data_IF_257816543221
#
_entry.id   IF_257816543221
#
_cell.length_a   1.000
_cell.length_b   1.000
_cell.length_c   1.000
_cell.angle_alpha   90.00
_cell.angle_beta   90.00
_cell.angle_gamma   90.00
#
_symmetry.space_group_name_H-M   'P 1'
#
loop_
_entity.id
_entity.type
_entity.pdbx_description
1 polymer ?
#
# COMPACT_ATOMS: atom_id res chain seq x y z
N UNK A 1 4.39 -25.28 -6.90
CA UNK A 1 5.31 -24.47 -5.55
C UNK A 1 4.33 -23.67 -4.58
N UNK A 2 5.18 -23.30 -3.63
CA UNK A 2 4.86 -23.09 -2.88
C UNK A 2 4.34 -21.01 -2.34
N UNK A 3 5.16 -20.69 -3.72
CA UNK A 3 4.67 -19.60 -3.87
C UNK A 3 3.44 -19.23 -4.67
N UNK A 4 3.07 -20.15 -5.66
CA UNK A 4 1.88 -19.94 -6.32
C UNK A 4 0.55 -20.21 -5.05
N UNK A 5 0.81 -21.16 -4.25
CA UNK A 5 -0.42 -21.49 -3.54
C UNK A 5 -0.30 -20.43 -2.28
N UNK A 6 0.77 -19.49 -1.94
CA UNK A 6 0.84 -18.76 -1.08
C UNK A 6 -0.13 -17.35 -2.03
N UNK A 7 -0.31 -17.06 -2.87
CA UNK A 7 -0.63 -16.27 -3.97
C UNK A 7 -2.22 -16.96 -4.12
N UNK A 8 -2.49 -17.67 -4.56
CA UNK A 8 -4.18 -17.88 -4.02
C UNK A 8 -4.74 -18.06 -2.90
N UNK A 9 -4.16 -18.42 -1.76
CA UNK A 9 -4.77 -18.36 -0.15
C UNK A 9 -4.87 -16.30 -0.31
N UNK A 10 -3.89 -15.98 -0.42
CA UNK A 10 -4.15 -14.72 -0.34
C UNK A 10 -5.31 -14.10 -1.40
N UNK A 11 -5.69 -14.73 -2.01
CA UNK A 11 -6.36 -13.97 -3.12
C UNK A 11 -8.29 -14.14 -2.82
N UNK A 12 -7.94 -15.54 -2.14
CA UNK A 12 -9.24 -16.05 -1.59
C UNK A 12 -9.59 -15.40 -0.06
N UNK A 13 -8.61 -15.08 0.52
CA UNK A 13 -8.45 -13.93 2.15
C UNK A 13 -9.44 -12.99 1.60
N UNK A 14 -8.62 -12.52 0.09
CA UNK A 14 -8.93 -10.82 -0.03
C UNK A 14 -10.82 -10.91 -0.52
N UNK A 15 -11.85 -11.93 -0.98
CA UNK A 15 -12.63 -12.19 -1.52
C UNK A 15 -13.71 -12.68 -0.32
N UNK A 16 -12.76 -13.25 0.97
CA UNK A 16 -13.99 -13.60 2.35
C UNK A 16 -13.81 -12.00 3.17
N UNK A 17 -13.07 -10.96 2.51
CA UNK A 17 -12.90 -9.94 3.23
C UNK A 17 -13.85 -8.83 2.59
N UNK A 18 -14.14 -9.32 1.50
CA UNK A 18 -15.17 -8.59 0.50
C UNK A 18 -14.49 -7.40 -0.33
N UNK A 19 -13.27 -7.79 -1.13
CA UNK A 19 -12.63 -6.74 -1.69
C UNK A 19 -13.29 -7.53 -2.98
N UNK A 20 -13.16 -5.98 -3.60
CA UNK A 20 -13.06 -6.22 -5.54
C UNK A 20 -12.67 -6.88 -5.91
N UNK A 21 -13.22 -7.80 -6.65
CA UNK A 21 -11.69 -8.30 -7.96
C UNK A 21 -11.03 -6.96 -8.82
N UNK A 22 -11.71 -6.19 -8.61
CA UNK A 22 -10.58 -5.16 -9.38
C UNK A 22 -9.47 -4.98 -8.33
N UNK A 23 -9.68 -4.69 -7.00
CA UNK A 23 -8.87 -4.14 -6.24
C UNK A 23 -7.81 -5.49 -6.29
N UNK A 24 -7.52 -7.00 -6.02
CA UNK A 24 -6.79 -7.68 -5.63
C UNK A 24 -6.22 -7.85 -7.17
N UNK A 25 -6.72 -7.97 -8.13
CA UNK A 25 -5.83 -7.84 -9.76
C UNK A 25 -5.46 -7.17 -10.59
N UNK A 26 -6.02 -5.44 -9.91
CA UNK A 26 -5.38 -4.49 -11.14
C UNK A 26 -4.28 -4.41 -11.33
N UNK A 27 -3.11 -4.30 -10.53
CA UNK A 27 -1.85 -4.11 -10.85
C UNK A 27 -1.28 -5.52 -11.15
N UNK A 28 -0.03 -5.21 -11.61
CA UNK A 28 0.73 -6.58 -12.06
C UNK A 28 1.41 -6.40 -10.52
N UNK A 29 1.14 -7.98 -9.97
CA UNK A 29 2.22 -8.23 -8.63
C UNK A 29 2.85 -9.02 -8.92
N UNK A 30 4.42 -8.99 -8.90
CA UNK A 30 5.30 -9.54 -8.93
C UNK A 30 5.47 -10.72 -8.05
N UNK A 31 4.28 -10.32 -6.91
CA UNK A 31 4.63 -10.97 -5.36
C UNK A 31 3.02 -12.04 -5.16
N UNK A 32 3.04 -12.09 -4.17
CA UNK A 32 1.61 -12.87 -3.57
C UNK A 32 0.39 -12.02 -3.35
N UNK A 33 0.39 -10.52 -3.26
CA UNK A 33 -0.58 -9.61 -3.19
C UNK A 33 -0.66 -8.93 -1.73
N UNK A 34 -1.79 -9.13 -1.21
CA UNK A 34 -1.86 -8.63 0.03
C UNK A 34 -1.24 -8.73 1.28
N UNK A 35 -0.79 -10.41 1.66
CA UNK A 35 -0.41 -10.67 2.75
C UNK A 35 1.12 -10.13 3.04
N UNK A 36 1.60 -10.10 1.63
CA UNK A 36 3.24 -9.27 2.18
C UNK A 36 3.39 -8.20 1.83
N UNK A 37 2.53 -7.58 1.89
CA UNK A 37 2.35 -5.60 2.21
C UNK A 37 1.83 -5.36 3.78
N UNK A 38 1.87 -6.35 4.59
CA UNK A 38 1.49 -6.13 5.80
C UNK A 38 2.99 -7.35 6.40
N UNK A 39 3.90 -6.84 6.78
CA UNK A 39 5.20 -7.31 7.30
C UNK A 39 4.73 -7.62 8.83
N UNK A 40 5.67 -8.70 8.94
CA UNK A 40 5.21 -9.40 10.43
C UNK A 40 3.95 -10.40 10.63
N UNK A 41 3.13 -9.81 11.52
CA UNK A 41 1.64 -10.82 11.76
C UNK A 41 0.71 -10.28 11.12
N UNK A 42 -0.10 -11.47 10.34
CA UNK A 42 -1.10 -10.74 9.78
C UNK A 42 -2.14 -11.31 10.37
N UNK A 43 -3.48 -10.03 10.21
CA UNK A 43 -4.11 -10.20 10.74
C UNK A 43 -5.54 -9.91 9.96
N UNK A 44 -6.89 -10.11 10.46
CA UNK A 44 -7.67 -9.78 9.74
C UNK A 44 -7.86 -8.23 10.11
N UNK A 45 -7.54 -7.57 10.45
CA UNK A 45 -7.49 -5.95 11.25
C UNK A 45 -6.67 -5.13 10.44
N UNK A 46 -5.57 -6.21 10.33
CA UNK A 46 -4.57 -5.47 9.48
C UNK A 46 -4.73 -5.08 7.89
N UNK A 47 -5.22 -6.76 7.57
CA UNK A 47 -5.63 -6.72 6.26
C UNK A 47 -6.43 -5.82 5.61
N UNK A 48 -7.94 -5.26 6.52
CA UNK A 48 -8.27 -4.57 6.26
C UNK A 48 -8.40 -3.31 5.91
N UNK A 49 -7.71 -2.73 7.45
CA UNK A 49 -6.68 -1.68 7.55
C UNK A 49 -6.32 -1.13 5.89
N UNK A 50 -5.37 -1.51 5.91
CA UNK A 50 -4.75 -2.03 4.69
C UNK A 50 -5.78 -1.97 3.18
N UNK A 51 -6.01 -2.41 3.05
CA UNK A 51 -7.09 -2.51 2.20
C UNK A 51 -7.69 -0.93 2.14
N UNK A 52 -8.31 -0.28 2.86
CA UNK A 52 -9.06 0.87 2.96
C UNK A 52 -8.02 1.92 2.23
N UNK A 53 -6.56 1.91 2.80
CA UNK A 53 -5.09 2.70 2.62
C UNK A 53 -5.36 3.06 0.89
N UNK A 54 -5.27 1.74 1.12
CA UNK A 54 -4.78 1.18 -0.76
C UNK A 54 -5.88 1.83 -1.80
N UNK A 55 -7.25 1.78 -1.70
CA UNK A 55 -8.00 2.15 -2.24
C UNK A 55 -7.76 3.53 -2.10
N UNK A 56 -7.36 4.59 -1.16
CA UNK A 56 -7.53 5.92 -1.17
C UNK A 56 -6.56 6.15 -2.39
N UNK A 57 -5.86 5.28 -1.43
CA UNK A 57 -4.02 5.76 -2.61
C UNK A 57 -4.33 5.84 -4.16
N UNK A 58 -4.98 4.92 -4.44
CA UNK A 58 -5.19 4.15 -6.13
C UNK A 58 -6.12 5.08 -6.39
N UNK A 59 -7.33 5.48 -6.11
CA UNK A 59 -8.04 6.72 -6.29
C UNK A 59 -7.57 7.92 -6.46
N UNK A 60 -6.44 8.60 -5.29
CA UNK A 60 -5.72 9.49 -5.70
C UNK A 60 -4.94 9.51 -7.07
N UNK A 61 -4.34 8.08 -6.99
CA UNK A 61 -3.62 8.40 -8.48
C UNK A 61 -4.54 8.57 -9.50
N UNK A 62 -5.71 7.45 -9.57
CA UNK A 62 -6.55 7.89 -10.74
C UNK A 62 -6.92 9.48 -10.99
N UNK A 63 -7.15 9.96 -9.94
CA UNK A 63 -7.70 11.31 -9.61
C UNK A 63 -6.50 12.48 -10.48
N UNK A 64 -5.22 12.11 -10.27
CA UNK A 64 -4.13 13.03 -10.84
C UNK A 64 -3.62 12.43 -12.05
N UNK A 65 -4.56 11.38 -12.33
CA UNK A 65 -4.04 10.82 -14.36
C UNK A 65 -2.97 10.55 -13.81
N UNK A 66 -2.08 9.86 -13.02
CA UNK A 66 -1.44 9.22 -13.21
C UNK A 66 -1.11 7.46 -13.42
N UNK A 67 -2.25 7.24 -13.61
CA UNK A 67 -2.77 5.51 -13.19
C UNK A 67 -1.89 5.03 -14.40
N UNK A 68 -2.20 5.22 -15.36
CA UNK A 68 -1.12 4.88 -16.43
C UNK A 68 0.64 5.06 -16.84
N UNK A 69 1.25 5.98 -15.87
CA UNK A 69 2.66 6.74 -15.64
C UNK A 69 2.76 5.35 -14.63
N UNK A 70 2.61 5.23 -14.19
CA UNK A 70 3.30 4.17 -13.06
C UNK A 70 2.74 2.73 -13.12
N UNK A 71 4.36 2.08 -13.33
CA UNK A 71 4.19 0.61 -13.28
C UNK A 71 3.48 -0.08 -12.44
N UNK A 72 3.51 0.52 -11.07
CA UNK A 72 3.21 -0.33 -9.89
C UNK A 72 2.99 0.49 -9.03
N UNK A 73 2.02 0.88 -7.97
CA UNK A 73 1.88 1.42 -6.88
C UNK A 73 1.06 0.28 -5.73
N UNK A 74 1.17 1.07 -4.68
CA UNK A 74 0.74 -0.04 -3.48
C UNK A 74 0.94 0.65 -1.82
N UNK A 75 -0.13 0.26 -0.81
CA UNK A 75 0.24 0.73 0.44
C UNK A 75 0.47 -0.43 1.13
N UNK A 76 1.57 -0.21 2.28
CA UNK A 76 2.44 -1.35 2.84
C UNK A 76 1.68 -0.90 4.17
N UNK A 77 1.23 -1.41 5.08
CA UNK A 77 1.19 -1.69 6.22
C UNK A 77 1.98 -1.85 7.55
N UNK A 78 3.05 -1.18 8.09
CA UNK A 78 4.48 -1.74 8.93
C UNK A 78 3.62 -2.16 10.10
N UNK A 79 5.02 -3.22 10.85
CA UNK A 79 3.94 -3.66 12.05
C UNK A 79 4.14 -2.35 13.13
N UNK A 80 4.32 -1.58 13.38
CA UNK A 80 4.86 -0.36 13.97
C UNK A 80 4.17 0.30 14.25
N UNK A 81 3.76 1.18 15.41
CA UNK A 81 3.03 1.65 15.95
C UNK A 81 3.59 2.74 16.76
N UNK A 82 3.00 4.29 16.12
CA UNK A 82 3.51 5.67 16.91
C UNK A 82 2.64 6.67 17.17
N UNK A 83 2.95 7.12 17.78
CA UNK A 83 2.71 8.22 18.89
C UNK A 83 1.71 9.14 17.65
N UNK A 84 0.24 9.44 17.50
CA UNK A 84 -0.09 10.77 17.24
C UNK A 84 -0.99 11.82 17.78
N UNK A 85 -1.38 12.87 17.32
CA UNK A 85 -2.71 13.68 17.74
C UNK A 85 -3.87 13.76 16.64
N UNK A 86 -4.48 13.57 17.32
CA UNK A 86 -6.13 13.61 16.71
C UNK A 86 -6.85 14.37 17.45
N UNK A 87 -7.03 15.51 16.92
CA UNK A 87 -7.64 17.28 17.98
C UNK A 87 -7.08 17.02 18.98
N UNK A 88 -7.70 16.82 20.52
CA UNK A 88 -7.49 16.57 21.27
C UNK A 88 -6.58 15.78 22.15
N UNK A 89 -6.91 14.52 21.21
CA UNK A 89 -6.16 13.48 21.67
C UNK A 89 -5.13 12.41 21.10
N UNK A 90 -4.42 11.59 22.17
CA UNK A 90 -3.56 10.87 21.36
C UNK A 90 -3.86 9.78 21.09
N UNK A 91 -2.85 9.38 19.86
CA UNK A 91 -3.18 7.90 19.48
C UNK A 91 -1.99 7.42 19.16
N UNK A 92 -1.94 6.00 18.96
CA UNK A 92 -0.66 5.06 19.14
C UNK A 92 -1.78 3.85 17.73
N UNK A 93 -1.21 4.01 16.30
CA UNK A 93 -1.39 3.59 15.63
C UNK A 93 -0.68 3.15 14.61
N UNK A 94 -0.98 2.60 13.68
CA UNK A 94 -0.12 1.91 12.19
C UNK A 94 0.52 3.23 11.78
N UNK A 95 1.78 2.60 11.13
CA UNK A 95 2.66 3.61 9.97
C UNK A 95 1.90 3.29 8.70
N UNK A 96 1.56 4.07 7.81
CA UNK A 96 1.40 3.08 6.38
C UNK A 96 2.22 3.94 5.42
N UNK A 97 2.83 3.15 4.59
CA UNK A 97 3.99 3.82 3.01
C UNK A 97 3.44 3.38 1.92
N UNK A 98 3.18 4.62 1.75
CA UNK A 98 3.06 4.28 0.01
C UNK A 98 4.47 3.88 -1.02
N UNK A 99 4.21 3.14 -1.98
CA UNK A 99 4.87 2.82 -3.01
C UNK A 99 4.60 3.12 -3.94
N UNK A 100 5.46 3.56 -5.14
CA UNK A 100 5.34 3.58 -6.39
C UNK A 100 6.49 3.98 -7.28
N UNK A 101 6.45 2.88 -8.12
CA UNK A 101 7.86 3.01 -9.09
C UNK A 101 7.03 2.87 -10.62
N UNK A 102 8.37 3.69 -11.38
CA UNK A 102 8.39 3.12 -12.86
C UNK A 102 8.83 2.10 -13.11
N UNK A 103 9.03 1.49 -14.59
CA UNK A 103 9.84 0.34 -14.84
C UNK A 103 9.48 0.28 -16.39
N UNK A 104 10.08 -0.28 -17.01
CA UNK A 104 9.87 -1.38 -18.46
C UNK A 104 10.05 -2.69 -18.18
N UNK A 105 10.91 -3.24 -17.67
CA UNK A 105 10.53 -4.96 -17.61
C UNK A 105 10.59 -5.04 -15.79
N UNK A 106 10.36 -4.38 -14.80
CA UNK A 106 10.50 -4.76 -13.64
C UNK A 106 11.76 -5.37 -13.13
N UNK A 107 12.85 -5.42 -13.90
CA UNK A 107 14.46 -5.77 -13.06
C UNK A 107 14.93 -4.47 -12.74
N UNK A 108 14.79 -3.81 -13.16
CA UNK A 108 14.87 -2.24 -13.01
C UNK A 108 14.03 -1.68 -12.82
N UNK A 109 13.73 -0.01 -11.27
CA UNK A 109 13.05 0.27 -11.46
C UNK A 109 12.97 1.80 -10.73
N UNK A 110 12.77 2.79 -10.87
CA UNK A 110 12.77 4.06 -10.22
C UNK A 110 11.61 4.39 -9.58
N UNK A 111 11.39 4.94 -7.80
CA UNK A 111 10.37 5.44 -7.09
C UNK A 111 9.87 6.76 -8.23
N UNK A 112 8.65 6.84 -8.01
CA UNK A 112 7.98 7.44 -8.65
C UNK A 112 7.88 8.95 -7.97
N UNK A 113 7.71 10.34 -8.26
CA UNK A 113 8.39 11.52 -8.30
C UNK A 113 7.26 12.10 -8.12
N UNK A 114 6.40 11.49 -6.71
CA UNK A 114 4.73 12.57 -6.46
C UNK A 114 5.54 14.00 -5.60
N UNK A 115 4.63 15.19 -6.21
CA UNK A 115 4.36 16.38 -6.13
C UNK A 115 4.32 16.27 -4.47
N UNK A 116 4.27 17.59 -3.75
CA UNK A 116 4.44 17.54 -2.38
C UNK A 116 2.70 17.92 -1.95
N UNK A 117 1.92 18.38 -2.74
CA UNK A 117 0.84 18.39 -2.78
C UNK A 117 -0.01 17.27 -2.84
N UNK A 118 0.44 16.15 -3.90
CA UNK A 118 -0.36 14.84 -4.23
C UNK A 118 -0.32 14.01 -2.87
N UNK A 119 1.13 13.66 -2.56
CA UNK A 119 1.43 13.51 -1.18
C UNK A 119 1.05 14.02 0.20
N UNK A 120 0.78 15.16 0.55
CA UNK A 120 0.43 15.97 1.72
C UNK A 120 -1.73 15.41 1.26
N UNK A 121 -1.98 15.80 0.58
CA UNK A 121 -3.47 15.47 0.18
C UNK A 121 -3.75 13.66 -0.07
N UNK A 122 -2.95 13.10 -0.15
CA UNK A 122 -3.11 11.52 -0.21
C UNK A 122 -2.78 11.02 1.18
N UNK A 123 -1.93 11.61 2.33
CA UNK A 123 -1.73 11.46 3.38
C UNK A 123 -3.07 12.05 4.89
N UNK A 124 -3.34 13.28 4.06
CA UNK A 124 -4.19 13.44 5.05
C UNK A 124 -5.30 12.81 4.75
N UNK A 125 -6.02 12.44 3.51
CA UNK A 125 -7.13 11.65 3.25
C UNK A 125 -6.93 10.30 4.23
N UNK A 126 -5.78 9.82 3.77
CA UNK A 126 -5.85 7.91 4.57
C UNK A 126 -5.50 8.22 6.18
N UNK A 127 -5.09 8.95 6.42
CA UNK A 127 -5.07 9.19 8.20
C UNK A 127 -6.96 9.54 8.57
N UNK A 128 -7.45 10.58 7.70
CA UNK A 128 -8.82 10.95 8.20
C UNK A 128 -9.82 9.82 7.80
N UNK A 129 -9.46 9.20 7.30
CA UNK A 129 -10.35 8.14 6.32
C UNK A 129 -10.53 6.71 6.98
N UNK A 130 -9.09 6.22 7.42
CA UNK A 130 -8.93 4.79 7.74
C UNK A 130 -8.48 5.00 9.19
N UNK A 131 -9.08 4.75 9.90
CA UNK A 131 -8.54 4.52 11.45
C UNK A 131 -7.69 3.37 11.55
N UNK A 132 -6.75 3.37 12.65
CA UNK A 132 -5.71 2.80 12.37
C UNK A 132 -3.98 3.13 11.76
N UNK A 133 -4.42 4.21 11.11
CA UNK A 133 -3.41 5.10 10.77
C UNK A 133 -3.51 6.24 11.22
N UNK A 134 -2.10 6.26 11.40
CA UNK A 134 -1.68 7.94 11.89
C UNK A 134 -0.38 8.41 11.38
N UNK A 135 0.09 7.59 10.42
CA UNK A 135 1.24 8.82 9.92
C UNK A 135 1.27 7.82 8.70
N UNK A 136 1.90 8.60 7.56
CA UNK A 136 2.28 7.38 6.28
C UNK A 136 3.51 8.57 5.56
N UNK A 137 3.97 7.77 5.55
CA UNK A 137 5.60 7.82 4.70
C UNK A 137 5.78 7.08 3.49
N UNK A 138 6.52 7.74 2.70
CA UNK A 138 6.89 7.54 1.34
C UNK A 138 8.12 6.40 0.76
N UNK A 139 8.02 5.46 0.52
CA UNK A 139 9.27 4.67 -0.27
C UNK A 139 9.76 5.60 -1.11
N UNK A 140 11.24 6.04 -0.93
CA UNK A 140 11.78 6.81 -2.11
C UNK A 140 13.49 5.75 -2.43
N UNK A 141 12.88 4.37 -2.36
CA UNK A 141 13.96 3.78 -3.05
C UNK A 141 13.82 3.07 -4.31
N UNK A 142 14.67 3.10 -5.13
CA UNK A 142 14.84 2.44 -6.36
C UNK A 142 15.21 1.20 -6.18
N UNK A 143 14.93 0.18 -7.20
CA UNK A 143 15.72 -0.75 -7.53
C UNK A 143 16.36 -1.18 -8.89
N UNK A 144 18.12 -1.64 -8.69
CA UNK A 144 18.35 -1.29 -7.13
C UNK A 144 18.72 -0.36 -5.80
N UNK A 145 18.82 -0.73 -4.96
CA UNK A 145 19.04 -1.44 -4.12
C UNK A 145 17.75 -2.38 -3.38
N UNK A 146 17.09 -1.36 -3.52
CA UNK A 146 15.15 -2.17 -2.77
C UNK A 146 14.94 -3.10 -4.10
N UNK A 147 13.94 -4.00 -3.61
CA UNK A 147 12.91 -4.43 -4.71
C UNK A 147 11.66 -3.41 -4.52
N UNK A 148 10.90 -3.82 -5.97
CA UNK A 148 9.51 -3.18 -6.10
C UNK A 148 8.42 -3.60 -4.77
N UNK A 149 8.27 -4.72 -4.70
CA UNK A 149 7.55 -5.19 -3.52
C UNK A 149 8.64 -5.36 -2.27
N UNK A 150 8.13 -5.09 -0.30
CA UNK A 150 9.02 -5.42 0.24
C UNK A 150 9.44 -6.90 0.70
N UNK A 151 9.00 -7.95 -0.21
CA UNK A 151 8.54 -9.19 0.40
C UNK A 151 8.96 -9.95 -1.04
#
# INVERSE_FOLDING_TARGET
PLRELFKDEVRDLGRELGLPDVFVGRHPFPGPGLAIRVPGEITRDKLEILRKADVIYLDEIRNAGLYDTIWQAFAVLLPVQTVGVMGDARTYDYVCALRAVTSTDGMTADYFPFDHEFLGRTANRIINEVKGINRVVYDVTSKPPGTIEWE
#
